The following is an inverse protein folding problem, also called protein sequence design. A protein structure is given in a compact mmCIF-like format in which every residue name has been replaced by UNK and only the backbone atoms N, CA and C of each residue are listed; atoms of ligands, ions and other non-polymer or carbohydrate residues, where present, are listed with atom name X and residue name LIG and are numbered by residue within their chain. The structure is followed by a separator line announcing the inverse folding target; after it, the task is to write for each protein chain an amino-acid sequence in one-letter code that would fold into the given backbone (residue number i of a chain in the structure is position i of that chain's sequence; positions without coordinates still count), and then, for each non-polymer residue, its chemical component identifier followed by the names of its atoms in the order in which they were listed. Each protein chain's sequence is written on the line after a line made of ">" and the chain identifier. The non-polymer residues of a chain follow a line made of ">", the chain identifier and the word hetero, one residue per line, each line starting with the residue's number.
data_IF_295122971269
#
_entry.id   IF_295122971269
#
_cell.length_a   1.000
_cell.length_b   1.000
_cell.length_c   1.000
_cell.angle_alpha   90.00
_cell.angle_beta   90.00
_cell.angle_gamma   90.00
#
_symmetry.space_group_name_H-M   'P 1'
#
loop_
_entity.id
_entity.type
_entity.pdbx_description
1 polymer ?
#
# COMPACT_ATOMS: atom_id res chain seq x y z
N UNK A 1 -24.82 -7.41 -10.11
CA UNK A 1 -23.32 -7.16 -9.34
C UNK A 1 -22.77 -7.05 -10.60
N UNK A 2 -23.22 -5.73 -11.11
CA UNK A 2 -22.18 -5.25 -12.03
C UNK A 2 -21.00 -5.05 -12.09
N UNK A 3 -20.28 -6.18 -12.99
CA UNK A 3 -18.76 -6.15 -13.34
C UNK A 3 -18.38 -4.98 -13.79
N UNK A 4 -17.34 -4.07 -12.53
CA UNK A 4 -16.77 -2.71 -12.65
C UNK A 4 -15.87 -3.18 -14.53
N UNK A 5 -16.13 -2.24 -15.48
CA UNK A 5 -15.99 -2.68 -16.92
C UNK A 5 -14.10 -1.79 -16.80
N UNK A 6 -13.59 -0.91 -16.14
CA UNK A 6 -12.60 -0.18 -15.95
C UNK A 6 -11.33 -1.08 -14.73
N UNK A 7 -11.58 -2.03 -13.97
CA UNK A 7 -10.59 -3.12 -13.03
C UNK A 7 -11.22 -4.24 -12.62
N UNK A 8 -10.33 -5.24 -12.58
CA UNK A 8 -10.43 -6.50 -12.52
C UNK A 8 -10.01 -6.55 -10.92
N UNK A 9 -10.53 -6.97 -10.16
CA UNK A 9 -10.37 -7.64 -8.66
C UNK A 9 -9.56 -8.65 -8.43
N UNK A 10 -8.69 -9.30 -8.20
CA UNK A 10 -8.10 -10.51 -8.19
C UNK A 10 -7.22 -10.54 -6.88
N UNK A 11 -7.36 -11.57 -5.95
CA UNK A 11 -6.71 -11.40 -4.66
C UNK A 11 -6.27 -10.32 -3.56
N UNK A 12 -7.10 -9.25 -3.38
CA UNK A 12 -6.79 -8.36 -2.77
C UNK A 12 -6.23 -7.34 -3.22
N UNK A 13 -6.11 -7.11 -4.70
CA UNK A 13 -5.58 -6.40 -5.99
C UNK A 13 -6.18 -6.11 -7.13
N UNK A 14 -6.74 -4.82 -7.33
CA UNK A 14 -7.13 -4.20 -8.40
C UNK A 14 -6.02 -3.74 -9.58
N UNK A 15 -6.45 -4.47 -10.66
CA UNK A 15 -5.81 -3.95 -11.91
C UNK A 15 -6.74 -3.46 -12.53
N UNK A 16 -5.95 -2.12 -12.67
CA UNK A 16 -6.48 -1.24 -13.42
C UNK A 16 -6.49 -1.32 -15.07
N UNK A 17 -7.38 -1.30 -16.05
CA UNK A 17 -7.21 -1.49 -17.60
C UNK A 17 -6.39 -0.39 -18.27
N UNK A 18 -5.72 -0.57 -18.95
CA UNK A 18 -5.04 1.29 -19.87
C UNK A 18 -5.88 1.14 -21.27
N UNK A 19 -5.55 2.20 -21.72
CA UNK A 19 -6.11 2.67 -23.51
C UNK A 19 -7.71 1.96 -23.63
N UNK A 20 -8.28 2.76 -22.69
CA UNK A 20 -9.77 2.19 -22.90
C UNK A 20 -10.57 3.91 -22.73
N UNK A 21 -11.50 4.18 -23.14
CA UNK A 21 -12.03 5.56 -23.17
C UNK A 21 -12.80 5.89 -21.80
N UNK A 22 -12.89 6.89 -21.38
CA UNK A 22 -12.70 7.54 -20.08
C UNK A 22 -13.51 7.90 -19.62
N UNK A 23 -15.08 7.88 -20.39
CA UNK A 23 -16.25 8.29 -20.34
C UNK A 23 -16.68 6.86 -20.07
N UNK A 24 -16.33 5.73 -19.44
CA UNK A 24 -16.87 4.72 -18.73
C UNK A 24 -16.24 4.58 -17.21
N UNK A 25 -16.18 6.04 -16.50
CA UNK A 25 -16.19 5.96 -15.06
C UNK A 25 -17.07 4.68 -14.11
N UNK A 26 -16.84 4.31 -13.35
CA UNK A 26 -17.72 3.67 -12.29
C UNK A 26 -19.12 4.10 -11.54
N UNK A 27 -20.00 3.64 -11.91
CA UNK A 27 -21.22 4.53 -11.25
C UNK A 27 -21.33 5.12 -9.72
N UNK A 28 -19.56 4.49 -9.26
CA UNK A 28 -19.96 4.89 -8.11
C UNK A 28 -18.83 5.63 -7.59
N UNK A 29 -17.80 6.06 -8.29
CA UNK A 29 -16.28 7.06 -8.65
C UNK A 29 -17.24 8.39 -8.26
N UNK A 30 -16.21 9.02 -7.02
CA UNK A 30 -16.78 10.44 -6.83
C UNK A 30 -15.27 11.29 -7.56
N UNK A 31 -15.97 11.90 -8.64
CA UNK A 31 -14.78 13.23 -9.22
C UNK A 31 -14.38 14.42 -8.16
N UNK A 32 -12.84 14.27 -7.98
CA UNK A 32 -12.33 15.48 -7.08
C UNK A 32 -11.95 16.00 -7.65
N UNK A 33 -11.92 17.59 -6.83
CA UNK A 33 -11.23 18.99 -7.74
C UNK A 33 -10.71 19.44 -6.76
N UNK A 34 -9.27 20.07 -7.48
CA UNK A 34 -8.34 20.85 -6.64
C UNK A 34 -8.67 21.73 -5.77
N UNK A 35 -9.86 22.37 -5.69
CA UNK A 35 -10.60 23.28 -4.72
C UNK A 35 -11.43 22.57 -3.79
N UNK A 36 -11.84 21.29 -3.55
CA UNK A 36 -12.60 20.44 -2.60
C UNK A 36 -11.52 20.85 -1.04
N UNK A 37 -12.77 21.31 -0.33
CA UNK A 37 -11.98 21.41 1.15
C UNK A 37 -12.88 20.25 2.14
N UNK A 38 -12.24 19.47 2.55
CA UNK A 38 -12.80 18.53 3.71
C UNK A 38 -11.79 18.43 4.75
N UNK A 39 -11.69 17.89 5.91
CA UNK A 39 -11.47 17.76 6.78
C UNK A 39 -9.90 16.98 6.77
N UNK A 40 -8.85 17.57 6.92
CA UNK A 40 -7.55 17.26 6.43
C UNK A 40 -7.16 15.78 7.35
N UNK A 41 -6.75 14.89 6.65
CA UNK A 41 -6.14 13.40 7.12
C UNK A 41 -4.96 13.48 6.09
N UNK A 42 -3.47 13.16 6.87
CA UNK A 42 -2.41 12.66 6.39
C UNK A 42 -2.80 10.85 5.81
N UNK A 43 -3.61 10.25 6.41
CA UNK A 43 -3.98 8.35 6.30
C UNK A 43 -2.64 8.18 6.38
N UNK A 44 -1.29 8.23 6.86
CA UNK A 44 0.01 7.79 7.04
C UNK A 44 0.13 7.67 5.74
N UNK A 45 0.25 7.97 4.81
CA UNK A 45 0.18 7.72 3.50
C UNK A 45 1.65 8.36 2.85
N UNK A 46 2.38 9.07 3.72
CA UNK A 46 3.36 10.17 3.61
C UNK A 46 4.58 9.80 3.87
N UNK A 47 5.95 9.96 2.85
CA UNK A 47 7.04 9.35 2.91
C UNK A 47 7.63 10.09 3.67
N UNK A 48 7.48 11.84 2.73
CA UNK A 48 8.19 12.77 3.57
C UNK A 48 7.54 14.26 3.05
N UNK A 49 7.70 14.82 3.93
CA UNK A 49 7.27 16.45 3.40
C UNK A 49 8.33 17.85 3.69
N UNK A 50 7.98 18.81 2.92
CA UNK A 50 8.55 19.90 3.45
C UNK A 50 8.24 21.16 2.11
N UNK A 51 8.70 22.30 2.39
CA UNK A 51 8.53 23.64 1.77
C UNK A 51 8.33 23.16 0.26
N UNK A 52 8.45 22.58 -0.53
CA UNK A 52 8.63 22.57 -1.83
C UNK A 52 7.75 21.03 -1.87
N UNK A 53 8.02 20.07 -1.52
CA UNK A 53 6.98 19.11 -1.92
C UNK A 53 6.70 18.15 -1.20
N UNK A 54 5.91 17.23 -1.39
CA UNK A 54 5.03 15.91 -0.39
C UNK A 54 5.66 14.88 -1.14
N UNK A 55 6.13 13.31 -0.57
CA UNK A 55 6.47 12.30 -1.28
C UNK A 55 5.03 11.78 -0.60
N UNK A 56 4.20 10.91 -1.49
CA UNK A 56 3.69 10.01 -0.87
C UNK A 56 3.68 8.18 -1.43
N UNK A 57 3.28 7.36 -0.57
CA UNK A 57 3.13 6.01 -1.33
C UNK A 57 2.35 5.56 -2.12
N UNK A 58 2.12 4.69 -2.80
CA UNK A 58 0.88 3.81 -3.42
C UNK A 58 0.15 2.84 -2.78
N UNK A 59 -0.87 2.43 -2.83
CA UNK A 59 -1.30 0.92 -2.72
C UNK A 59 -0.29 -0.35 -2.70
N UNK A 60 0.65 -0.08 -3.65
CA UNK A 60 1.59 -1.43 -3.54
C UNK A 60 1.88 -1.67 -1.99
N UNK A 61 2.39 -0.45 -1.51
CA UNK A 61 2.89 -0.64 -0.24
C UNK A 61 1.86 -0.78 0.74
N UNK A 62 0.16 -0.74 1.02
CA UNK A 62 -0.54 -0.92 1.53
C UNK A 62 -0.89 -2.25 1.53
N UNK A 63 -0.51 -3.07 0.41
CA UNK A 63 -1.12 -4.34 0.25
C UNK A 63 0.68 -5.00 0.26
N UNK A 64 1.82 -4.48 0.48
CA UNK A 64 3.06 -5.75 1.14
C UNK A 64 2.34 -6.70 2.08
N UNK A 65 2.86 -7.75 1.68
CA UNK A 65 2.43 -8.91 2.70
C UNK A 65 1.26 -9.83 2.28
N UNK A 66 0.10 -9.08 1.37
CA UNK A 66 -0.99 -9.82 1.24
C UNK A 66 -1.19 -11.04 0.30
N UNK A 67 0.20 -10.21 -0.80
CA UNK A 67 -0.15 -11.94 -1.62
C UNK A 67 0.86 -13.55 -1.13
N UNK A 68 1.75 -13.35 0.15
CA UNK A 68 1.99 -14.50 0.61
C UNK A 68 1.52 -14.24 2.43
N UNK A 69 0.55 -13.40 2.41
CA UNK A 69 0.10 -14.04 4.18
C UNK A 69 -1.04 -15.27 4.02
N UNK A 70 -1.59 -15.56 3.16
CA UNK A 70 -2.33 -17.07 2.72
C UNK A 70 -1.19 -18.47 2.77
N UNK A 71 -0.14 -17.81 2.24
CA UNK A 71 1.12 -18.94 2.46
C UNK A 71 1.74 -18.87 3.44
N UNK A 72 1.53 -18.12 4.14
CA UNK A 72 2.48 -18.17 5.19
C UNK A 72 1.45 -19.02 6.23
N UNK A 73 0.56 -18.59 6.22
CA UNK A 73 -1.14 -19.25 7.05
C UNK A 73 -1.00 -20.74 6.76
N UNK A 74 -1.04 -20.97 5.55
CA UNK A 74 -0.86 -22.45 4.82
C UNK A 74 0.65 -23.35 5.35
N UNK A 75 1.43 -22.57 5.93
CA UNK A 75 2.83 -23.17 5.76
C UNK A 75 2.88 -24.34 6.29
N UNK A 76 2.17 -24.49 7.79
CA UNK A 76 2.42 -25.80 8.75
C UNK A 76 2.15 -26.86 8.00
N UNK A 77 1.09 -26.73 7.17
CA UNK A 77 0.23 -28.05 6.53
C UNK A 77 1.10 -28.17 5.49
N UNK A 78 1.82 -27.07 4.84
CA UNK A 78 3.22 -27.29 3.75
C UNK A 78 4.00 -28.74 3.98
N UNK A 79 4.53 -27.72 4.97
CA UNK A 79 5.91 -28.85 5.87
C UNK A 79 4.81 -29.96 6.33
N UNK A 80 4.53 -30.24 7.12
CA UNK A 80 3.38 -31.09 6.78
C UNK A 80 3.78 -32.60 6.05
N UNK A 81 2.66 -31.85 4.98
CA UNK A 81 3.03 -32.73 3.87
C UNK A 81 4.22 -33.07 3.39
N UNK A 82 5.41 -31.77 2.93
CA UNK A 82 6.75 -32.60 2.84
C UNK A 82 7.37 -33.81 3.65
N UNK A 83 7.24 -33.57 5.17
CA UNK A 83 7.42 -34.30 6.38
C UNK A 83 6.91 -36.33 6.11
N UNK A 84 5.45 -36.02 5.66
CA UNK A 84 5.19 -37.04 5.50
C UNK A 84 5.54 -37.99 4.06
N UNK A 85 6.04 -36.95 2.89
CA UNK A 85 6.26 -37.33 1.85
C UNK A 85 7.85 -38.00 2.12
N UNK A 86 8.85 -37.50 2.33
CA UNK A 86 9.78 -37.61 2.63
C UNK A 86 10.08 -39.34 3.61
N UNK A 87 8.93 -39.38 5.09
CA UNK A 87 8.81 -40.68 5.57
C UNK A 87 8.23 -41.63 4.84
N UNK A 88 7.66 -41.44 3.81
CA UNK A 88 7.07 -42.60 2.92
C UNK A 88 8.17 -42.85 2.12
N UNK A 89 9.23 -41.68 1.92
CA UNK A 89 10.39 -41.72 0.59
C UNK A 89 11.62 -43.19 1.45
N UNK A 90 12.06 -42.71 2.68
CA UNK A 90 12.55 -43.67 3.87
C UNK A 90 12.60 -44.66 3.99
N UNK A 91 10.93 -45.20 4.40
CA UNK A 91 10.51 -45.98 4.47
C UNK A 91 9.54 -46.43 3.81
N UNK A 92 9.81 -46.93 2.75
CA UNK A 92 8.50 -47.63 1.46
C UNK A 92 7.55 -48.35 1.94
N UNK A 93 6.66 -48.93 2.04
CA UNK A 93 5.95 -49.80 2.71
C UNK A 93 5.30 -50.60 1.33
N UNK A 94 6.18 -51.36 0.77
CA UNK A 94 6.47 -52.27 -0.51
C UNK A 94 5.42 -53.27 -0.17
N UNK A 95 4.80 -53.78 1.14
CA UNK A 95 4.32 -54.73 1.04
C UNK A 95 2.73 -54.94 0.53
N UNK A 96 2.48 -53.72 0.41
CA UNK A 96 0.72 -53.32 -0.83
C UNK A 96 0.54 -53.29 -1.57
N UNK A 97 2.18 -53.40 -2.28
CA UNK A 97 2.33 -53.30 -3.73
C UNK A 97 2.89 -52.00 -4.36
N UNK A 98 3.70 -52.26 -5.12
CA UNK A 98 4.45 -51.10 -5.80
C UNK A 98 3.60 -50.13 -6.45
N UNK A 99 2.64 -50.07 -7.41
CA UNK A 99 1.86 -49.36 -8.12
C UNK A 99 1.04 -48.36 -7.01
N UNK A 100 0.67 -49.18 -6.06
CA UNK A 100 -0.27 -48.25 -4.75
C UNK A 100 0.82 -47.47 -3.89
N UNK A 101 2.32 -47.92 -3.79
CA UNK A 101 3.07 -47.13 -3.13
C UNK A 101 3.28 -45.64 -4.05
N UNK A 102 3.68 -46.13 -5.89
CA UNK A 102 3.57 -44.98 -6.61
C UNK A 102 2.20 -43.96 -6.87
N UNK A 103 1.27 -44.84 -6.54
CA UNK A 103 -0.05 -43.90 -6.64
C UNK A 103 0.29 -42.94 -5.50
N UNK A 104 -0.07 -43.41 -4.17
CA UNK A 104 0.58 -42.43 -3.31
C UNK A 104 1.19 -41.12 -3.37
N UNK A 105 2.50 -41.37 -3.78
CA UNK A 105 3.61 -40.30 -3.85
C UNK A 105 3.00 -39.56 -4.72
N UNK A 106 2.65 -40.12 -6.46
CA UNK A 106 1.93 -39.05 -6.80
C UNK A 106 0.99 -38.08 -6.22
N UNK A 107 0.04 -38.72 -5.31
CA UNK A 107 -1.15 -37.78 -4.62
C UNK A 107 -0.89 -36.58 -4.01
N UNK A 108 0.42 -37.17 -2.89
CA UNK A 108 1.19 -36.19 -2.37
C UNK A 108 1.80 -35.21 -3.12
N UNK A 109 2.92 -35.38 -4.58
CA UNK A 109 3.17 -34.23 -5.25
C UNK A 109 2.41 -33.65 -5.68
N UNK A 110 1.27 -34.19 -5.74
CA UNK A 110 -0.02 -33.00 -6.85
C UNK A 110 -0.97 -32.38 -5.27
N UNK A 111 -1.07 -33.03 -4.39
CA UNK A 111 -1.36 -31.84 -3.43
C UNK A 111 -0.30 -30.63 -3.28
N UNK A 112 0.86 -30.91 -3.08
CA UNK A 112 2.18 -30.11 -2.75
C UNK A 112 1.89 -29.06 -4.19
N UNK A 113 2.16 -29.54 -4.99
CA UNK A 113 2.24 -29.24 -6.09
C UNK A 113 0.93 -27.91 -6.11
N UNK A 114 -0.46 -28.52 -6.13
CA UNK A 114 -1.36 -27.26 -6.50
C UNK A 114 -1.46 -26.17 -5.01
N UNK A 115 -1.09 -26.87 -3.67
CA UNK A 115 -1.14 -26.46 -2.64
C UNK A 115 0.20 -24.81 -3.07
N UNK A 116 1.27 -25.14 -3.54
CA UNK A 116 2.71 -24.50 -3.79
C UNK A 116 1.75 -23.48 -4.68
N UNK A 117 1.38 -23.94 -6.31
CA UNK A 117 0.89 -23.04 -7.28
C UNK A 117 -0.20 -22.30 -7.07
N UNK A 118 -1.02 -22.86 -6.09
CA UNK A 118 -2.71 -21.86 -5.51
C UNK A 118 -1.80 -20.74 -4.75
N UNK A 119 -1.04 -20.81 -3.79
CA UNK A 119 -0.71 -19.88 -2.91
C UNK A 119 0.76 -19.03 -2.47
N UNK A 120 1.51 -19.41 -3.62
CA UNK A 120 2.36 -18.72 -4.50
C UNK A 120 2.15 -17.74 -5.94
N UNK A 121 1.10 -18.42 -6.17
CA UNK A 121 0.43 -17.54 -7.26
C UNK A 121 0.24 -15.51 -7.66
N UNK A 122 -0.02 -15.62 -6.03
CA UNK A 122 -0.50 -13.76 -6.15
C UNK A 122 0.60 -13.63 -6.16
N UNK A 123 1.53 -14.09 -4.95
CA UNK A 123 3.27 -13.84 -5.27
C UNK A 123 3.87 -13.31 -6.54
N UNK A 124 3.85 -14.45 -7.16
CA UNK A 124 4.60 -14.42 -8.47
C UNK A 124 3.93 -13.21 -9.46
N UNK A 125 2.85 -12.70 -9.42
CA UNK A 125 1.77 -11.98 -10.44
C UNK A 125 2.02 -10.97 -9.51
N UNK A 126 1.92 -10.18 -8.35
CA UNK A 126 1.78 -8.95 -8.31
C UNK A 126 3.23 -8.12 -8.16
N UNK A 127 4.04 -9.12 -6.78
CA UNK A 127 4.93 -8.87 -6.22
C UNK A 127 6.37 -9.14 -6.65
N UNK A 128 6.26 -10.18 -7.19
CA UNK A 128 8.15 -10.40 -8.00
C UNK A 128 8.40 -9.84 -8.84
N UNK A 129 9.49 -9.64 -8.38
CA UNK A 129 10.52 -8.80 -9.34
C UNK A 129 10.55 -7.24 -9.49
N UNK A 130 8.98 -6.78 -8.20
CA UNK A 130 8.65 -5.08 -8.08
C UNK A 130 9.30 -4.46 -6.83
N UNK A 131 9.36 -2.71 -6.83
CA UNK A 131 9.80 -2.43 -6.28
C UNK A 131 8.61 -2.45 -4.49
N UNK A 132 9.08 -2.18 -3.25
CA UNK A 132 8.47 -2.04 -2.26
C UNK A 132 7.07 -1.11 -2.43
N UNK A 133 7.38 -0.37 -2.68
CA UNK A 133 6.33 1.31 -3.24
C UNK A 133 6.76 1.85 -4.55
N UNK A 134 5.51 2.53 -5.06
CA UNK A 134 5.45 3.61 -6.64
C UNK A 134 5.51 4.90 -5.65
N UNK A 135 6.39 5.42 -5.44
CA UNK A 135 6.55 6.92 -4.75
C UNK A 135 5.44 7.73 -5.53
N UNK A 136 4.58 8.77 -5.00
CA UNK A 136 4.67 9.61 -5.68
C UNK A 136 4.73 11.04 -5.45
N UNK A 137 5.05 12.40 -5.92
CA UNK A 137 5.56 13.37 -5.95
C UNK A 137 4.86 14.62 -5.97
N UNK A 138 3.94 15.26 -5.57
CA UNK A 138 3.49 16.88 -5.64
C UNK A 138 4.76 17.64 -4.94
N UNK A 139 5.42 18.68 -6.27
CA UNK A 139 5.51 19.82 -6.02
C UNK A 139 4.67 20.86 -6.32
N UNK A 140 4.62 21.82 -5.01
CA UNK A 140 3.76 22.83 -5.02
C UNK A 140 4.48 24.17 -6.04
N UNK A 141 5.84 24.15 -5.76
CA UNK A 141 6.57 25.34 -6.59
C UNK A 141 6.84 24.62 -7.81
N UNK A 142 6.45 24.01 -8.14
CA UNK A 142 6.54 24.08 -10.07
C UNK A 142 4.81 23.18 -10.35
N UNK A 143 4.32 23.53 -9.37
CA UNK A 143 3.31 22.88 -9.54
C UNK A 143 2.78 21.19 -10.42
N UNK A 144 3.75 20.59 -10.02
CA UNK A 144 4.21 19.53 -10.92
C UNK A 144 3.35 18.10 -10.32
N UNK A 145 3.08 17.07 -10.85
CA UNK A 145 3.31 15.85 -9.74
C UNK A 145 3.88 14.76 -10.66
N UNK A 146 4.52 13.85 -9.71
CA UNK A 146 5.59 12.74 -10.10
C UNK A 146 4.79 11.44 -10.11
N UNK A 147 4.97 10.68 -10.84
CA UNK A 147 4.42 9.32 -10.76
C UNK A 147 5.41 8.46 -11.26
N UNK A 148 5.81 7.29 -10.55
CA UNK A 148 6.80 6.27 -10.81
C UNK A 148 6.51 5.35 -11.02
N UNK A 149 6.85 4.78 -12.51
CA UNK A 149 6.40 3.65 -12.85
C UNK A 149 6.85 2.79 -13.00
N UNK A 150 8.45 2.54 -13.17
CA UNK A 150 9.81 1.44 -13.12
C UNK A 150 10.64 2.04 -13.15
N UNK A 151 11.93 1.34 -12.86
CA UNK A 151 13.34 1.88 -12.13
C UNK A 151 13.67 2.84 -13.77
N UNK A 152 12.80 2.58 -14.90
CA UNK A 152 13.27 3.39 -16.18
C UNK A 152 12.65 4.44 -16.33
N UNK A 153 11.46 4.31 -15.48
CA UNK A 153 10.23 5.21 -16.56
C UNK A 153 9.39 5.69 -15.14
N UNK A 154 9.13 7.48 -15.77
CA UNK A 154 8.41 7.59 -14.52
C UNK A 154 7.09 9.09 -15.81
N UNK A 155 6.46 9.36 -15.18
CA UNK A 155 5.39 10.34 -15.44
C UNK A 155 5.14 11.66 -14.88
N UNK A 156 5.48 12.68 -15.25
CA UNK A 156 5.24 14.20 -15.15
C UNK A 156 3.84 14.56 -15.62
N UNK A 157 3.47 15.71 -15.12
CA UNK A 157 1.88 15.94 -15.54
C UNK A 157 1.51 17.35 -14.91
N UNK A 158 1.27 18.52 -15.26
CA UNK A 158 0.54 19.33 -14.30
C UNK A 158 -0.31 18.58 -13.23
N UNK A 159 -0.52 18.83 -11.73
CA UNK A 159 -1.03 18.53 -10.97
C UNK A 159 -2.57 18.84 -11.42
N UNK A 160 -3.09 20.14 -12.08
CA UNK A 160 -4.65 20.42 -12.30
C UNK A 160 -4.85 19.55 -13.20
N UNK A 161 -3.99 19.06 -14.14
CA UNK A 161 -4.51 18.60 -15.39
C UNK A 161 -4.64 16.77 -15.43
N UNK A 162 -4.49 16.33 -14.14
CA UNK A 162 -4.64 15.04 -13.84
C UNK A 162 -6.20 14.58 -13.12
N UNK A 163 -6.68 13.95 -13.81
CA UNK A 163 -8.18 14.08 -13.45
C UNK A 163 -8.24 13.18 -12.04
N UNK A 164 -8.12 13.46 -10.59
CA UNK A 164 -8.64 13.11 -9.32
C UNK A 164 -9.90 12.10 -9.37
N UNK A 165 -9.78 10.86 -8.64
CA UNK A 165 -11.10 10.66 -8.57
C UNK A 165 -11.59 9.53 -7.06
N UNK A 166 -12.13 9.57 -5.92
CA UNK A 166 -12.45 8.60 -4.84
C UNK A 166 -12.75 7.48 -5.96
N UNK A 167 -12.07 6.09 -6.02
CA UNK A 167 -13.00 4.92 -6.39
C UNK A 167 -13.21 4.04 -5.36
N UNK A 168 -13.68 3.13 -5.40
CA UNK A 168 -13.93 1.90 -4.83
C UNK A 168 -13.14 0.92 -4.75
N UNK A 169 -12.30 0.51 -3.91
CA UNK A 169 -12.17 -1.66 -3.95
C UNK A 169 -12.77 -2.55 -2.93
N UNK A 170 -12.34 -3.42 -3.26
CA UNK A 170 -12.95 -4.95 -2.69
C UNK A 170 -12.38 -4.65 -1.34
N UNK A 171 -12.68 -4.38 0.07
CA UNK A 171 -12.65 -4.64 1.38
C UNK A 171 -12.49 -6.04 2.11
N UNK A 172 -11.52 -6.43 3.15
CA UNK A 172 -12.12 -7.66 3.37
C UNK A 172 -14.22 -7.35 4.31
N UNK A 173 -14.93 -8.75 3.99
CA UNK A 173 -15.85 -8.70 4.71
C UNK A 173 -17.02 -7.97 3.94
N UNK A 174 -16.59 -8.06 2.71
CA UNK A 174 -17.70 -6.61 1.81
C UNK A 174 -17.48 -5.51 1.72
N UNK A 175 -17.04 -4.76 2.96
CA UNK A 175 -17.05 -3.59 3.00
C UNK A 175 -16.04 -2.77 2.49
N UNK A 176 -16.38 -2.01 1.16
CA UNK A 176 -15.67 -1.27 -0.03
C UNK A 176 -14.69 -0.70 0.80
N UNK A 177 -13.15 -0.57 0.20
CA UNK A 177 -11.94 0.48 0.92
C UNK A 177 -12.71 1.84 -0.23
N UNK A 178 -12.26 2.37 0.28
CA UNK A 178 -12.44 4.08 -0.88
C UNK A 178 -10.93 4.43 -0.98
N UNK A 179 -10.62 4.91 -1.99
CA UNK A 179 -9.17 4.78 -3.06
C UNK A 179 -9.18 6.38 -3.57
N UNK A 180 -7.69 7.09 -3.17
CA UNK A 180 -7.33 8.30 -4.29
C UNK A 180 -6.61 7.77 -5.05
N UNK A 181 -7.42 7.97 -6.45
CA UNK A 181 -7.17 7.75 -7.56
C UNK A 181 -6.25 8.77 -8.11
N UNK A 182 -5.84 8.48 -8.88
CA UNK A 182 -4.86 9.78 -9.86
C UNK A 182 -5.25 9.22 -11.54
N UNK A 183 -5.74 9.85 -12.61
CA UNK A 183 -6.19 9.16 -14.08
C UNK A 183 -5.44 9.90 -14.89
N UNK A 184 -4.27 9.52 -15.78
CA UNK A 184 -3.80 10.03 -16.72
C UNK A 184 -4.71 9.99 -17.84
N UNK A 185 -5.28 11.37 -18.29
CA UNK A 185 -5.96 10.65 -19.58
C UNK A 185 -5.96 11.69 -20.63
N UNK A 186 -5.49 10.94 -22.22
CA UNK A 186 -5.05 11.98 -23.21
C UNK A 186 -5.93 11.28 -24.67
N UNK A 187 -6.47 12.73 -24.74
CA UNK A 187 -7.55 12.04 -26.13
C UNK A 187 -8.48 11.49 -25.92
N UNK A 188 -9.00 12.03 -24.18
CA UNK A 188 -10.37 10.96 -23.70
C UNK A 188 -9.80 9.83 -23.89
N UNK A 189 -8.87 9.30 -23.50
CA UNK A 189 -8.59 7.69 -23.01
C UNK A 189 -7.58 7.35 -22.12
N UNK A 190 -7.68 6.64 -21.27
CA UNK A 190 -7.28 6.73 -19.92
C UNK A 190 -6.14 5.78 -20.34
N UNK A 191 -5.18 6.35 -20.24
CA UNK A 191 -3.46 5.77 -19.71
C UNK A 191 -3.30 4.88 -18.95
N UNK A 192 -2.98 5.63 -17.96
CA UNK A 192 -2.78 5.44 -16.14
C UNK A 192 -3.73 5.71 -15.44
N UNK A 193 -3.50 4.75 -14.42
CA UNK A 193 -4.74 4.65 -13.15
C UNK A 193 -3.46 4.42 -11.83
N UNK A 194 -3.26 5.51 -11.26
CA UNK A 194 -2.19 5.71 -9.54
C UNK A 194 -3.60 5.88 -8.98
N UNK A 195 -3.04 4.78 -7.97
CA UNK A 195 -3.66 4.99 -6.12
C UNK A 195 -2.98 5.60 -5.59
N UNK A 196 -3.24 6.53 -4.83
CA UNK A 196 -2.44 7.25 -4.05
C UNK A 196 -2.81 7.32 -2.71
N UNK A 197 -1.87 6.41 -2.08
CA UNK A 197 -1.59 6.63 -0.07
C UNK A 197 -2.59 5.17 0.10
N UNK A 198 -2.82 4.84 1.09
CA UNK A 198 -3.22 3.68 2.16
C UNK A 198 -4.91 3.64 1.40
N UNK A 199 -5.29 2.64 1.08
CA UNK A 199 -7.12 2.69 1.03
C UNK A 199 -7.38 2.55 2.17
N UNK A 200 -8.91 3.07 2.45
CA UNK A 200 -9.29 3.31 3.81
C UNK A 200 -10.66 2.99 3.61
N UNK A 201 -11.21 2.25 4.93
CA UNK A 201 -13.00 2.13 4.93
C UNK A 201 -13.16 3.54 5.01
N UNK A 202 -14.32 4.06 4.53
CA UNK A 202 -15.02 5.00 4.72
C UNK A 202 -14.78 6.18 3.73
N UNK A 203 -15.80 7.18 3.54
CA UNK A 203 -14.99 8.26 2.80
C UNK A 203 -14.11 9.44 3.10
N UNK A 204 -14.49 9.84 3.99
CA UNK A 204 -13.61 10.49 4.98
C UNK A 204 -12.24 10.96 5.03
N UNK A 205 -11.80 10.27 5.06
CA UNK A 205 -10.03 9.61 5.41
C UNK A 205 -9.28 9.73 4.08
N UNK A 206 -10.24 9.11 2.90
CA UNK A 206 -9.97 9.77 1.32
C UNK A 206 -9.85 11.07 1.31
N UNK A 207 -11.15 11.67 1.63
CA UNK A 207 -11.31 12.92 0.98
C UNK A 207 -10.39 13.72 2.02
N UNK A 208 -10.36 13.38 3.30
CA UNK A 208 -9.10 14.22 4.04
C UNK A 208 -7.48 13.75 3.22
N UNK A 209 -7.32 12.98 2.51
CA UNK A 209 -5.82 12.95 2.37
C UNK A 209 -6.06 13.59 0.83
N UNK A 210 -7.14 13.58 0.32
CA UNK A 210 -7.53 14.40 -0.48
C UNK A 210 -7.30 16.13 -0.81
N UNK A 211 -7.59 16.58 0.83
CA UNK A 211 -7.91 17.95 1.22
C UNK A 211 -6.71 18.32 1.74
N UNK A 212 -5.61 17.41 1.99
CA UNK A 212 -4.37 17.35 2.66
C UNK A 212 -3.49 17.60 1.46
N UNK A 213 -3.51 17.40 0.48
CA UNK A 213 -2.91 17.20 -0.54
C UNK A 213 -2.75 18.58 -1.21
N UNK A 214 -4.42 19.04 -1.44
CA UNK A 214 -4.71 20.09 -1.93
C UNK A 214 -4.19 21.40 -1.26
N UNK A 215 -4.28 21.25 0.14
CA UNK A 215 -3.54 21.91 0.95
C UNK A 215 -2.24 22.32 1.05
N UNK A 216 -1.42 21.46 1.01
CA UNK A 216 -0.33 21.68 0.55
C UNK A 216 0.07 22.35 -0.69
N UNK A 217 -0.47 22.03 -1.69
CA UNK A 217 -0.28 22.53 -3.15
C UNK A 217 -1.05 24.11 -3.25
N UNK A 218 -1.89 24.58 -2.38
CA UNK A 218 -2.29 25.73 -2.45
C UNK A 218 -1.56 26.81 -1.57
N UNK A 219 -1.66 26.31 -0.47
CA UNK A 219 -1.66 26.84 0.84
C UNK A 219 0.28 26.54 1.77
N UNK A 220 0.73 25.71 1.05
CA UNK A 220 2.14 25.32 1.80
C UNK A 220 1.87 24.69 2.90
N UNK A 221 3.09 24.08 3.65
CA UNK A 221 2.95 22.87 4.71
C UNK A 221 2.74 23.83 5.99
N UNK A 222 3.02 24.89 6.47
CA UNK A 222 3.14 25.69 7.66
C UNK A 222 2.06 25.48 8.32
N UNK A 223 0.86 25.02 7.97
CA UNK A 223 -0.56 24.41 9.27
C UNK A 223 -0.58 22.79 9.12
N UNK A 224 0.54 22.10 7.94
CA UNK A 224 0.73 20.98 8.31
C UNK A 224 1.45 20.29 9.08
N UNK A 225 2.59 21.07 9.17
CA UNK A 225 3.42 20.65 10.44
C UNK A 225 2.60 20.33 11.82
N UNK A 226 3.19 19.12 12.66
CA UNK A 226 2.48 19.18 13.79
C UNK A 226 2.99 20.18 14.66
N UNK A 227 1.78 21.12 15.15
CA UNK A 227 2.03 22.28 15.95
C UNK A 227 0.97 21.56 17.20
N UNK A 228 1.53 22.27 18.31
CA UNK A 228 0.35 22.23 19.42
C UNK A 228 -0.58 22.94 18.99
N UNK A 229 -2.13 22.66 19.00
CA UNK A 229 -3.07 23.73 18.96
C UNK A 229 -3.44 24.77 20.10
N UNK A 230 -3.10 26.04 19.42
CA UNK A 230 -3.15 27.17 20.26
C UNK A 230 -4.44 27.18 21.86
N UNK A 231 -5.08 26.54 21.26
CA UNK A 231 -6.56 26.49 22.68
C UNK A 231 -6.41 24.85 23.19
N UNK A 232 -5.82 23.87 22.93
CA UNK A 232 -5.71 22.79 23.82
C UNK A 232 -4.43 22.18 23.74
N UNK A 233 -3.49 23.14 23.33
CA UNK A 233 -1.90 22.48 23.72
C UNK A 233 -1.90 21.31 23.45
N UNK A 234 -2.47 20.41 22.22
CA UNK A 234 -2.48 18.82 21.78
C UNK A 234 -2.24 19.19 20.43
N UNK A 235 -1.38 18.42 19.56
CA UNK A 235 -1.13 18.03 18.15
C UNK A 235 -2.43 17.63 17.79
N UNK A 236 -3.23 18.00 16.76
CA UNK A 236 -4.41 17.15 16.26
C UNK A 236 -3.53 15.94 15.21
N UNK A 237 -3.93 14.65 15.62
CA UNK A 237 -2.50 13.42 15.28
C UNK A 237 -3.01 13.13 13.57
N UNK A 238 -4.19 13.48 12.89
CA UNK A 238 -4.79 13.66 11.82
C UNK A 238 -4.58 14.82 10.52
N UNK A 239 -4.86 15.78 11.42
CA UNK A 239 -4.70 17.10 10.18
C UNK A 239 -3.65 17.81 9.92
N UNK A 240 -2.55 16.90 10.50
CA UNK A 240 -0.82 17.31 10.92
C UNK A 240 -0.19 16.29 10.43
N UNK A 241 0.94 16.50 9.69
CA UNK A 241 1.51 15.52 9.55
C UNK A 241 2.63 14.45 10.94
N UNK A 242 2.10 13.99 11.53
CA UNK A 242 2.39 13.30 12.57
C UNK A 242 3.08 11.92 12.51
N UNK A 243 3.04 11.25 10.96
CA UNK A 243 3.79 10.09 10.95
C UNK A 243 3.93 10.19 9.31
N UNK A 244 5.05 9.49 9.20
CA UNK A 244 5.80 8.63 7.56
C UNK A 244 6.21 7.51 7.73
N UNK A 245 6.21 7.01 6.60
CA UNK A 245 6.55 6.03 6.23
C UNK A 245 8.35 5.64 5.90
N UNK A 246 8.75 4.81 6.80
CA UNK A 246 10.03 4.53 6.56
C UNK A 246 10.42 3.66 5.30
N UNK A 247 10.87 3.87 4.44
CA UNK A 247 10.99 4.00 2.67
C UNK A 247 11.87 4.69 1.96
N UNK A 248 12.00 5.62 2.57
CA UNK A 248 13.73 6.27 1.97
C UNK A 248 14.44 6.09 2.91
N UNK A 249 15.64 5.37 2.17
CA UNK A 249 17.18 4.93 2.51
C UNK A 249 17.53 3.85 3.41
N UNK A 250 15.84 3.26 4.18
CA UNK A 250 15.73 2.35 4.86
C UNK A 250 14.83 1.75 4.64
N UNK A 251 14.47 0.58 4.83
CA UNK A 251 13.57 -0.36 4.96
C UNK A 251 13.18 -0.25 6.87
N UNK A 252 11.52 -0.22 6.67
CA UNK A 252 10.91 -0.36 8.03
C UNK A 252 11.38 -1.41 9.73
N UNK A 253 11.76 -0.87 10.67
CA UNK A 253 11.92 -1.97 11.57
C UNK A 253 10.73 -3.51 11.54
N UNK A 254 10.98 -4.09 12.48
CA UNK A 254 10.15 -5.01 13.06
C UNK A 254 8.76 -4.43 14.09
N UNK A 255 9.22 -3.19 14.91
CA UNK A 255 8.61 -2.53 15.98
C UNK A 255 7.24 -1.98 15.13
N UNK A 256 8.20 -0.95 14.07
CA UNK A 256 7.56 0.22 13.06
C UNK A 256 6.57 -0.51 11.72
N UNK A 257 7.09 -2.00 11.73
CA UNK A 257 6.04 -3.21 10.86
C UNK A 257 4.84 -3.42 11.52
N UNK A 258 4.94 -3.79 12.75
CA UNK A 258 3.92 -3.77 13.62
C UNK A 258 3.24 -3.13 14.21
N UNK A 259 3.31 -1.95 14.06
CA UNK A 259 2.87 -0.59 14.91
C UNK A 259 2.05 0.08 13.46
N UNK A 260 2.45 -0.23 12.32
CA UNK A 260 1.53 -0.15 11.47
C UNK A 260 0.55 -0.81 10.78
N UNK A 261 0.11 -2.37 11.59
CA UNK A 261 -0.64 -2.94 11.13
C UNK A 261 -1.70 -2.67 11.96
N UNK A 262 -1.23 -2.27 13.37
CA UNK A 262 -1.97 -2.23 14.56
C UNK A 262 -2.80 -1.16 14.55
N UNK A 263 -1.82 0.24 14.32
CA UNK A 263 -2.48 1.57 14.28
C UNK A 263 -4.44 1.85 13.71
N UNK A 264 -4.42 0.87 12.75
CA UNK A 264 -5.93 0.87 12.38
C UNK A 264 -6.73 0.87 12.86
N UNK A 265 -6.15 -0.07 14.27
CA UNK A 265 -7.16 -0.70 15.49
C UNK A 265 -6.98 0.74 16.60
N UNK A 266 -6.74 1.51 16.52
CA UNK A 266 -6.43 2.70 18.04
C UNK A 266 -7.49 2.82 18.37
N UNK A 267 -8.96 3.08 17.90
CA UNK A 267 -10.40 3.17 18.18
C UNK A 267 -10.79 2.10 18.80
N UNK A 268 -10.66 0.48 18.67
CA UNK A 268 -11.00 -0.41 19.06
C UNK A 268 -10.93 -1.39 19.14
N UNK A 269 -10.14 -2.29 19.93
CA UNK A 269 -9.49 -3.28 20.37
C UNK A 269 -10.53 -4.95 19.93
N UNK A 270 -11.66 -4.99 19.67
CA UNK A 270 -12.40 -6.13 19.10
C UNK A 270 -11.99 -6.64 17.76
N UNK A 271 -12.23 -5.49 16.88
CA UNK A 271 -11.52 -6.20 15.54
C UNK A 271 -10.11 -6.61 15.88
N UNK A 272 -9.08 -6.19 16.63
CA UNK A 272 -7.79 -6.40 16.66
C UNK A 272 -7.65 -7.35 17.08
N UNK A 273 -8.44 -7.84 17.89
CA UNK A 273 -8.07 -9.68 18.32
C UNK A 273 -8.38 -10.33 17.07
N UNK A 274 -9.60 -9.91 16.52
CA UNK A 274 -10.12 -11.30 15.13
C UNK A 274 -8.82 -11.23 13.99
N UNK A 275 -9.00 -9.92 14.14
CA UNK A 275 -7.58 -9.55 12.98
C UNK A 275 -6.20 -10.10 13.24
N UNK A 276 -5.87 -10.79 14.22
CA UNK A 276 -4.54 -10.99 15.16
C UNK A 276 -3.99 -11.84 14.51
N UNK A 277 -4.44 -13.14 14.33
CA UNK A 277 -4.34 -14.36 13.48
C UNK A 277 -3.45 -13.96 12.14
N UNK A 278 -4.60 -13.16 11.57
CA UNK A 278 -4.27 -13.08 9.52
C UNK A 278 -3.12 -11.82 9.90
N UNK A 279 -2.97 -10.83 10.48
CA UNK A 279 -2.03 -9.58 11.44
C UNK A 279 -0.45 -10.18 11.13
N UNK A 280 -0.37 -11.17 11.97
CA UNK A 280 0.68 -12.23 12.66
C UNK A 280 1.45 -12.71 11.09
N UNK A 281 0.36 -13.62 10.38
CA UNK A 281 0.59 -14.05 9.15
C UNK A 281 0.86 -12.92 7.84
N UNK A 282 0.54 -11.95 7.81
CA UNK A 282 0.96 -10.74 7.38
C UNK A 282 1.99 -10.09 7.36
N UNK A 283 2.38 -10.17 8.52
CA UNK A 283 3.91 -9.20 9.53
C UNK A 283 4.46 -10.21 8.68
N UNK A 284 4.08 -11.31 9.32
CA UNK A 284 5.63 -12.43 8.53
C UNK A 284 6.08 -12.68 7.10
N UNK A 285 4.62 -12.02 6.15
CA UNK A 285 5.17 -12.08 5.25
C UNK A 285 5.62 -10.54 4.28
N UNK A 286 5.34 -9.77 5.22
CA UNK A 286 6.07 -8.21 4.79
C UNK A 286 7.64 -8.05 5.08
N UNK A 287 7.45 -9.17 6.29
CA UNK A 287 8.81 -8.78 6.31
C UNK A 287 9.79 -9.89 5.43
N UNK A 288 8.85 -10.82 4.72
CA UNK A 288 9.81 -11.72 3.61
C UNK A 288 9.81 -10.70 2.59
N UNK A 289 8.78 -10.04 2.55
CA UNK A 289 8.76 -9.25 1.23
C UNK A 289 9.75 -8.06 1.41
N UNK A 290 9.64 -7.33 2.25
CA UNK A 290 10.59 -6.55 2.75
C UNK A 290 12.29 -6.69 2.69
N UNK A 291 12.56 -7.73 2.83
CA UNK A 291 13.89 -8.03 3.11
C UNK A 291 14.50 -8.69 1.28
N UNK A 292 13.42 -8.86 0.86
CA UNK A 292 13.93 -8.94 -0.98
C UNK A 292 13.47 -8.61 -1.48
N UNK A 293 12.69 -7.57 -1.54
CA UNK A 293 12.34 -6.32 -2.58
C UNK A 293 12.88 -5.14 -2.44
N UNK A 294 13.66 -4.38 -3.43
CA UNK A 294 14.49 -3.25 -3.04
C UNK A 294 13.70 -1.90 -2.73
N UNK A 295 14.20 -0.92 -2.26
CA UNK A 295 13.61 0.29 -1.84
C UNK A 295 13.33 0.89 -3.41
N UNK A 296 12.29 2.18 -2.98
CA UNK A 296 11.82 2.70 -4.51
C UNK A 296 12.85 3.59 -4.54
N UNK A 297 13.45 3.87 -5.85
CA UNK A 297 14.75 5.21 -5.95
C UNK A 297 14.11 6.05 -7.17
N UNK A 298 13.97 7.23 -6.56
CA UNK A 298 13.31 8.23 -7.67
C UNK A 298 15.21 8.67 -9.03
N UNK A 299 14.47 8.55 -9.90
CA UNK A 299 15.15 9.00 -11.20
C UNK A 299 16.02 10.17 -10.99
N UNK A 300 17.33 10.28 -11.46
CA UNK A 300 18.02 11.21 -11.18
C UNK A 300 17.45 12.76 -11.86
N UNK A 301 16.84 12.35 -13.20
CA UNK A 301 15.82 13.46 -13.66
C UNK A 301 15.12 14.67 -12.66
N UNK A 302 14.36 13.69 -11.68
CA UNK A 302 13.35 13.86 -10.65
C UNK A 302 13.79 14.94 -9.81
N UNK A 303 14.74 13.70 -9.28
CA UNK A 303 15.36 14.78 -7.90
C UNK A 303 16.20 15.67 -8.26
N UNK A 304 16.59 15.85 -9.43
CA UNK A 304 17.45 17.38 -10.02
C UNK A 304 16.19 18.45 -10.69
N UNK A 305 15.34 18.09 -11.11
CA UNK A 305 14.20 18.83 -10.98
C UNK A 305 13.30 19.48 -9.25
N UNK A 306 13.43 18.51 -8.97
CA UNK A 306 12.98 18.68 -7.44
C UNK A 306 13.73 19.37 -6.47
N UNK A 307 14.82 19.40 -6.92
CA UNK A 307 16.08 19.80 -5.44
C UNK A 307 15.69 19.04 -4.54
N UNK A 308 16.16 17.89 -4.89
CA UNK A 308 15.66 16.69 -3.46
C UNK A 308 16.77 16.94 -2.72
N UNK A 309 18.03 16.67 -3.53
CA UNK A 309 19.47 16.68 -2.71
C UNK A 309 19.29 17.94 -1.81
N UNK A 310 18.79 19.24 -1.96
CA UNK A 310 19.10 20.35 -1.53
C UNK A 310 18.85 20.59 -0.16
N UNK A 311 19.28 20.64 0.82
CA UNK A 311 19.06 20.50 2.23
C UNK A 311 18.18 21.41 2.91
N UNK A 312 17.11 21.50 3.46
CA UNK A 312 16.02 22.60 3.92
C UNK A 312 16.09 22.32 5.30
N UNK A 313 15.59 23.49 5.96
CA UNK A 313 15.27 23.95 7.13
C UNK A 313 14.65 22.78 8.09
N UNK A 314 13.12 22.71 7.57
CA UNK A 314 12.04 22.02 7.89
C UNK A 314 11.97 21.36 6.63
N UNK A 315 12.10 19.53 6.82
CA UNK A 315 11.79 18.43 6.46
C UNK A 315 11.32 17.41 7.59
N UNK A 316 10.03 17.02 7.65
CA UNK A 316 9.40 15.91 8.25
C UNK A 316 9.51 14.23 7.52
N UNK A 317 10.28 13.77 8.12
CA UNK A 317 10.14 12.00 7.03
C UNK A 317 9.99 11.47 8.81
N UNK A 318 10.18 9.77 8.31
CA UNK A 318 10.11 9.23 9.30
C UNK A 318 10.63 8.83 10.69
N UNK A 319 11.42 9.99 10.81
CA UNK A 319 12.60 10.43 12.05
C UNK A 319 11.55 11.01 12.93
N UNK A 320 10.96 11.87 12.14
CA UNK A 320 10.23 13.01 13.32
C UNK A 320 9.08 12.29 13.41
N UNK A 321 8.41 11.15 13.24
CA UNK A 321 7.69 10.73 13.97
C UNK A 321 6.94 10.13 15.54
N UNK A 322 5.87 10.77 15.52
CA UNK A 322 5.81 10.80 16.51
C UNK A 322 5.10 9.26 17.35
N UNK A 323 5.26 8.88 18.60
CA UNK A 323 4.78 7.70 19.12
C UNK A 323 3.28 7.81 19.78
N UNK A 324 2.98 6.48 18.48
CA UNK A 324 1.54 6.39 18.81
C UNK A 324 1.82 4.89 19.83
N UNK A 325 1.03 5.38 21.18
CA UNK A 325 0.51 3.92 21.81
C UNK A 325 -0.77 3.73 21.92
N UNK A 326 -1.36 2.40 21.99
CA UNK A 326 -2.58 2.02 21.48
C UNK A 326 -3.19 2.74 22.38
N UNK A 327 -3.03 3.48 23.22
CA UNK A 327 -4.02 4.41 24.40
C UNK A 327 -3.61 6.15 24.58
N UNK A 328 -2.74 6.02 24.43
CA UNK A 328 -2.01 7.22 24.72
C UNK A 328 -0.77 7.48 23.53
N UNK A 329 -1.11 9.22 23.29
CA UNK A 329 0.28 10.31 22.53
C UNK A 329 0.83 10.56 23.67
N UNK A 330 2.50 10.00 23.26
CA UNK A 330 2.93 10.68 24.38
C UNK A 330 4.01 11.45 23.68
N UNK A 331 4.10 12.05 23.85
CA UNK A 331 5.76 13.25 23.36
C UNK A 331 6.98 12.46 23.57
N UNK A 332 8.31 12.61 22.79
CA UNK A 332 9.34 12.27 22.95
C UNK A 332 9.72 12.33 24.35
#
# INVERSE_FOLDING_TARGET
>A
MMKSKIKKHVFGYDIFKENIPFSKLEENDVLLTPYDEFKRNHNWSFLSMNDDYIELIDQSYARLGKSLSMFVFISPLVIFLIGCLMYMLIKPFYSEGIYKYIFVIFVYLFLLFFTLYGFLSPYFKYNHKKPICKPILFNRKTGKVFFYLTDAEYIERDWKDVVYVMGSSFGLSGIPLRELRAHIVDDGILKHTFVIGFPMIGIFRTQGLWSFICHFMHKGPAELYPKPNPMYGTIDPFTQLTFCQQLIGAKESYRDTWKSFRIIYHDNWVPALFSYPFDVCNFIARRILLNIKPLPVWHKEVILKNKMEQQRPEEISFKDNFEFSMLEMKDK
#
